data_IF_630338825764
#
_entry.id   IF_630338825764
#
_cell.length_a   1.000
_cell.length_b   1.000
_cell.length_c   1.000
_cell.angle_alpha   90.00
_cell.angle_beta   90.00
_cell.angle_gamma   90.00
#
_symmetry.space_group_name_H-M   'P 1'
#
loop_
_entity.id
_entity.type
_entity.pdbx_description
1 polymer ?
#
# COMPACT_ATOMS: atom_id res chain seq x y z
N UNK A 1 -10.02 -16.13 -14.18
CA UNK A 1 -11.26 -15.22 -13.92
C UNK A 1 -11.20 -14.33 -14.86
N UNK A 2 -12.22 -14.73 -15.80
CA UNK A 2 -13.21 -13.59 -16.81
C UNK A 2 -12.74 -12.09 -16.39
N UNK A 3 -12.63 -11.44 -17.59
CA UNK A 3 -12.87 -9.97 -17.04
C UNK A 3 -14.36 -9.78 -15.95
N UNK A 4 -15.80 -10.33 -16.56
CA UNK A 4 -16.33 -10.41 -15.73
C UNK A 4 -16.64 -10.36 -14.23
N UNK A 5 -15.84 -11.97 -13.77
CA UNK A 5 -15.98 -12.19 -12.62
C UNK A 5 -14.43 -11.37 -11.90
N UNK A 6 -13.64 -11.26 -12.84
CA UNK A 6 -12.98 -9.60 -11.79
C UNK A 6 -13.77 -8.27 -11.73
N UNK A 7 -14.83 -8.36 -12.01
CA UNK A 7 -15.18 -6.57 -12.10
C UNK A 7 -16.07 -7.11 -10.50
N UNK A 8 -16.99 -8.28 -11.05
CA UNK A 8 -18.09 -8.58 -9.51
C UNK A 8 -16.93 -8.57 -8.47
N UNK A 9 -15.47 -9.32 -8.32
CA UNK A 9 -15.06 -9.72 -7.28
C UNK A 9 -14.68 -8.27 -6.85
N UNK A 10 -14.42 -7.43 -7.56
CA UNK A 10 -13.61 -5.83 -7.29
C UNK A 10 -14.82 -4.97 -6.28
N UNK A 11 -16.07 -5.33 -7.14
CA UNK A 11 -17.49 -4.57 -6.75
C UNK A 11 -17.37 -5.02 -5.08
N UNK A 12 -17.44 -6.21 -4.71
CA UNK A 12 -17.61 -7.20 -3.93
C UNK A 12 -16.61 -6.39 -2.49
N UNK A 13 -15.58 -6.67 -3.08
CA UNK A 13 -14.87 -6.47 -2.47
C UNK A 13 -14.41 -4.65 -2.00
N UNK A 14 -14.92 -3.97 -2.59
CA UNK A 14 -15.00 -2.46 -2.37
C UNK A 14 -16.23 -2.10 -1.37
N UNK A 15 -17.61 -3.16 -1.33
CA UNK A 15 -18.38 -2.96 -0.59
C UNK A 15 -18.30 -3.46 0.48
N UNK A 16 -17.55 -4.42 0.99
CA UNK A 16 -17.03 -4.97 2.35
C UNK A 16 -16.07 -4.07 3.17
N UNK A 17 -15.10 -3.54 2.04
CA UNK A 17 -14.35 -2.08 3.10
C UNK A 17 -15.01 -1.39 2.81
N UNK A 18 -16.43 -0.79 2.50
CA UNK A 18 -16.67 0.57 2.84
C UNK A 18 -16.88 0.84 4.21
N UNK A 19 -16.07 2.11 4.64
CA UNK A 19 -16.43 2.76 5.80
C UNK A 19 -15.31 1.92 6.54
N UNK A 20 -14.46 1.10 6.51
CA UNK A 20 -13.56 0.18 7.00
C UNK A 20 -12.09 0.99 6.46
N UNK A 21 -11.17 1.35 7.49
CA UNK A 21 -10.00 1.59 7.18
C UNK A 21 -8.96 1.70 8.38
N UNK A 22 -9.02 1.29 9.64
CA UNK A 22 -7.83 1.75 10.73
C UNK A 22 -6.28 0.81 9.89
N UNK A 23 -5.64 1.94 9.89
CA UNK A 23 -4.00 1.94 9.57
C UNK A 23 -3.66 0.30 10.09
N UNK A 24 -3.34 0.49 11.96
CA UNK A 24 -2.70 -0.72 12.13
C UNK A 24 -3.34 -1.89 12.38
N UNK A 25 -4.57 -1.96 11.71
CA UNK A 25 -4.55 -3.24 12.69
C UNK A 25 -5.81 -3.83 11.17
N UNK A 26 -6.24 -2.97 10.08
CA UNK A 26 -7.22 -3.56 8.80
C UNK A 26 -6.06 -3.40 7.61
N UNK A 27 -4.70 -2.86 7.66
CA UNK A 27 -3.77 -2.58 6.39
C UNK A 27 -3.35 -4.05 6.18
N UNK A 28 -2.97 -5.18 7.06
CA UNK A 28 -2.46 -6.44 6.74
C UNK A 28 -3.59 -7.20 6.14
N UNK A 29 -4.86 -7.35 6.07
CA UNK A 29 -5.97 -7.82 6.02
C UNK A 29 -6.48 -7.39 5.00
N UNK A 30 -6.51 -6.23 4.76
CA UNK A 30 -6.78 -5.40 3.18
C UNK A 30 -6.21 -5.93 1.90
N UNK A 31 -4.63 -5.78 2.41
CA UNK A 31 -3.62 -5.66 0.95
C UNK A 31 -3.32 -7.33 0.74
N UNK A 32 -3.70 -8.14 2.19
CA UNK A 32 -3.89 -9.74 1.25
C UNK A 32 -4.85 -9.98 0.81
N UNK A 33 -6.49 -9.55 1.35
CA UNK A 33 -7.58 -9.67 0.49
C UNK A 33 -7.53 -9.32 -1.09
N UNK A 34 -7.22 -7.94 -1.15
CA UNK A 34 -6.86 -7.43 -2.49
C UNK A 34 -5.79 -8.05 -3.19
N UNK A 35 -4.56 -8.42 -3.16
CA UNK A 35 -3.69 -9.40 -3.92
C UNK A 35 -4.10 -10.54 -4.04
N UNK A 36 -4.36 -11.78 -3.17
CA UNK A 36 -5.11 -12.91 -3.08
C UNK A 36 -6.00 -12.81 -3.98
N UNK A 37 -7.21 -12.13 -3.66
CA UNK A 37 -8.63 -12.39 -4.20
C UNK A 37 -9.07 -11.57 -5.72
N UNK A 38 -8.72 -10.55 -6.19
CA UNK A 38 -8.56 -9.77 -7.42
C UNK A 38 -7.40 -9.39 -8.01
N UNK A 39 -6.11 -9.81 -7.13
CA UNK A 39 -5.21 -9.66 -8.25
C UNK A 39 -4.80 -11.35 -8.40
N UNK A 40 -5.02 -12.02 -7.93
CA UNK A 40 -4.85 -13.44 -8.21
C UNK A 40 -3.37 -13.93 -7.54
N UNK A 41 -2.65 -12.98 -6.76
CA UNK A 41 -1.35 -13.34 -6.24
C UNK A 41 -1.47 -14.98 -5.36
N UNK A 42 -0.59 -15.82 -5.91
CA UNK A 42 -0.10 -16.96 -5.09
C UNK A 42 0.54 -16.21 -3.99
N UNK A 43 0.91 -16.91 -3.00
CA UNK A 43 1.55 -16.96 -1.57
C UNK A 43 1.70 -15.84 -1.23
N UNK A 44 0.83 -14.79 -1.12
CA UNK A 44 1.35 -13.60 -0.75
C UNK A 44 1.90 -12.88 0.10
N UNK A 45 2.05 -14.07 1.55
CA UNK A 45 3.52 -13.86 2.30
C UNK A 45 4.70 -14.10 1.98
N UNK A 46 4.74 -14.47 0.66
CA UNK A 46 6.22 -14.63 0.05
C UNK A 46 6.60 -13.27 -0.33
N UNK A 47 5.73 -13.10 -1.47
CA UNK A 47 5.76 -12.05 -2.68
C UNK A 47 5.45 -10.84 -2.07
N UNK A 48 4.90 -10.14 -0.86
CA UNK A 48 4.80 -9.17 -0.22
C UNK A 48 4.59 -9.22 1.02
N UNK A 49 5.99 -8.13 2.08
CA UNK A 49 6.66 -8.07 2.91
C UNK A 49 5.36 -6.77 3.80
N UNK A 50 5.25 -6.82 4.63
CA UNK A 50 4.81 -6.02 5.35
C UNK A 50 5.45 -5.40 6.64
N UNK A 51 5.51 -4.08 6.94
CA UNK A 51 6.49 -3.49 7.69
C UNK A 51 7.65 -3.83 7.59
N UNK A 52 8.60 -3.51 6.14
CA UNK A 52 9.39 -3.99 5.97
C UNK A 52 10.85 -2.99 6.22
N UNK A 53 11.42 -3.58 7.39
CA UNK A 53 13.01 -2.62 7.42
C UNK A 53 13.48 -2.28 6.78
N UNK A 54 14.01 -0.53 6.56
CA UNK A 54 14.67 -0.38 5.81
C UNK A 54 16.28 0.06 6.86
N UNK A 55 17.03 -0.05 6.13
CA UNK A 55 18.53 0.24 6.67
C UNK A 55 18.88 1.03 7.63
N UNK A 56 17.92 2.55 8.01
CA UNK A 56 17.89 3.92 8.29
C UNK A 56 17.08 3.62 9.47
N UNK A 57 16.54 2.59 9.66
CA UNK A 57 15.35 2.73 10.96
C UNK A 57 13.94 3.04 10.50
N UNK A 58 13.91 3.67 9.11
CA UNK A 58 11.94 3.53 8.96
C UNK A 58 11.43 2.08 8.41
N UNK A 59 10.36 2.26 8.53
CA UNK A 59 9.39 1.43 7.92
C UNK A 59 8.84 1.71 6.40
N UNK A 60 8.70 0.42 5.65
CA UNK A 60 7.77 0.69 4.49
C UNK A 60 6.42 -0.14 4.71
N UNK A 61 5.30 0.13 4.57
CA UNK A 61 3.83 -0.38 5.05
C UNK A 61 3.96 -1.32 4.16
N UNK A 62 4.28 -1.92 2.54
CA UNK A 62 4.11 -2.68 1.44
C UNK A 62 5.27 -3.01 1.11
N UNK A 63 6.03 -3.81 1.03
CA UNK A 63 6.84 -4.31 -0.56
C UNK A 63 6.16 -5.02 -1.22
N UNK A 64 5.55 -4.72 -2.74
CA UNK A 64 5.62 -6.21 -3.59
C UNK A 64 6.56 -6.10 -4.57
N UNK A 65 7.07 -7.06 -3.61
CA UNK A 65 9.01 -7.24 -4.68
C UNK A 65 9.07 -8.03 -6.00
N UNK A 66 7.75 -8.90 -6.39
CA UNK A 66 7.71 -8.98 -8.00
C UNK A 66 7.50 -7.80 -8.79
N UNK A 67 6.35 -7.15 -8.27
CA UNK A 67 6.20 -5.98 -9.08
C UNK A 67 6.97 -4.61 -9.20
N UNK A 68 8.30 -4.53 -7.94
CA UNK A 68 8.93 -3.62 -7.22
C UNK A 68 8.03 -2.28 -7.05
N UNK A 69 6.99 -2.50 -6.10
CA UNK A 69 5.84 -1.81 -5.95
C UNK A 69 6.17 -1.59 -4.08
N UNK A 70 5.98 0.07 -4.04
CA UNK A 70 6.23 0.29 -2.50
C UNK A 70 4.50 0.88 -2.29
N UNK A 71 4.38 0.75 -0.95
CA UNK A 71 2.82 0.92 -0.98
C UNK A 71 3.30 1.53 0.82
N UNK A 72 2.61 3.31 0.58
CA UNK A 72 2.65 4.09 1.73
C UNK A 72 0.96 3.85 2.07
N UNK A 73 0.85 3.03 3.24
CA UNK A 73 -0.74 3.29 3.86
C UNK A 73 -1.05 4.00 4.67
N UNK A 74 -2.40 4.61 4.81
CA UNK A 74 -2.83 5.73 5.50
C UNK A 74 -4.30 4.88 6.11
N UNK A 75 -4.72 5.34 6.84
CA UNK A 75 -5.97 5.83 7.51
C UNK A 75 -7.00 5.98 6.89
N UNK A 76 -8.13 5.92 6.75
CA UNK A 76 -9.67 5.89 5.52
C UNK A 76 -9.78 7.46 5.55
N UNK A 77 -9.44 8.17 7.05
CA UNK A 77 -9.81 9.12 6.68
C UNK A 77 -8.90 10.13 6.70
N UNK A 78 -8.09 10.17 5.97
CA UNK A 78 -6.49 10.72 5.53
C UNK A 78 -7.00 10.78 4.56
N UNK A 79 -6.62 12.30 3.84
CA UNK A 79 -6.85 12.77 2.89
C UNK A 79 -5.34 12.74 1.89
N UNK A 80 -5.03 11.77 1.29
CA UNK A 80 -3.96 11.46 0.62
C UNK A 80 -3.10 12.91 -0.55
N UNK A 81 -4.06 13.84 -0.83
CA UNK A 81 -3.24 15.07 -1.66
C UNK A 81 -2.87 16.31 -0.62
N UNK A 82 -2.97 15.85 0.93
CA UNK A 82 -3.02 16.82 1.91
C UNK A 82 -1.43 16.38 2.93
N UNK A 83 -0.22 17.62 3.16
CA UNK A 83 0.97 17.37 4.08
C UNK A 83 -0.27 16.52 5.32
N UNK A 84 0.89 16.14 5.60
CA UNK A 84 0.83 15.44 7.17
C UNK A 84 1.90 16.40 7.87
N UNK A 85 2.04 15.80 9.15
CA UNK A 85 2.62 16.17 10.45
C UNK A 85 3.05 15.25 11.42
N UNK A 86 4.00 14.25 10.30
CA UNK A 86 4.93 13.29 11.26
C UNK A 86 5.91 13.68 11.67
N UNK A 87 6.26 13.64 13.00
CA UNK A 87 7.21 13.42 13.98
C UNK A 87 7.83 14.86 13.99
N UNK A 88 6.57 16.15 13.56
CA UNK A 88 6.91 17.44 13.95
C UNK A 88 6.70 18.37 12.21
N UNK A 89 7.03 17.87 11.21
CA UNK A 89 7.46 18.15 10.10
C UNK A 89 6.24 18.25 9.32
N UNK A 90 5.70 18.92 8.44
CA UNK A 90 4.84 19.03 7.48
C UNK A 90 5.43 18.41 6.21
N UNK A 91 4.81 17.35 5.92
CA UNK A 91 5.51 16.28 4.72
C UNK A 91 4.12 16.03 3.73
N UNK A 92 3.89 15.72 2.87
CA UNK A 92 3.17 14.84 2.35
C UNK A 92 3.47 13.33 1.83
N UNK A 93 2.21 12.87 1.75
CA UNK A 93 2.25 11.12 1.88
C UNK A 93 3.38 10.54 0.89
N UNK A 94 2.96 11.12 -0.08
CA UNK A 94 3.99 10.76 -1.39
C UNK A 94 5.72 11.20 -1.11
N UNK A 95 5.93 12.75 -0.68
CA UNK A 95 7.26 12.91 -1.14
C UNK A 95 7.58 12.18 0.51
N UNK A 96 7.30 11.38 1.66
CA UNK A 96 7.72 10.17 2.65
C UNK A 96 7.72 9.38 1.87
N UNK A 97 6.75 8.63 0.91
CA UNK A 97 7.30 7.44 0.36
C UNK A 97 8.30 7.47 -1.11
N UNK A 98 8.60 8.61 -1.37
CA UNK A 98 9.72 8.81 -2.12
C UNK A 98 11.24 8.86 -1.29
N UNK A 99 11.07 9.62 -0.37
CA UNK A 99 12.10 9.61 0.34
C UNK A 99 12.98 8.14 0.90
N UNK A 100 11.85 7.29 1.06
CA UNK A 100 12.42 6.25 1.32
C UNK A 100 12.83 4.98 0.29
N UNK A 101 11.75 5.28 -1.00
CA UNK A 101 11.74 4.70 -2.53
C UNK A 101 13.70 5.50 -2.96
N UNK A 102 13.95 6.52 -3.08
CA UNK A 102 15.37 7.02 -3.12
C UNK A 102 16.84 6.78 -2.19
N UNK A 103 16.00 6.30 -0.88
CA UNK A 103 17.50 5.83 0.13
C UNK A 103 17.84 4.48 -0.39
N UNK A 104 17.18 3.45 -1.26
CA UNK A 104 17.13 2.42 -1.61
C UNK A 104 18.69 2.33 -2.93
N UNK A 105 19.18 1.22 -2.76
CA UNK A 105 20.04 1.27 -3.72
C UNK A 105 19.74 1.25 -5.46
N UNK A 106 20.05 1.75 -6.10
CA UNK A 106 19.22 1.64 -7.61
C UNK A 106 18.65 0.44 -8.15
N UNK A 107 19.30 -0.67 -7.85
CA UNK A 107 18.67 -2.23 -8.22
C UNK A 107 17.23 -2.60 -7.61
N UNK A 108 17.20 -1.61 -6.42
CA UNK A 108 16.56 -2.24 -5.15
C UNK A 108 14.93 -1.01 -5.36
N UNK A 109 15.30 0.19 -5.58
CA UNK A 109 14.31 0.80 -5.72
C UNK A 109 13.08 0.83 -6.70
N UNK A 110 11.63 0.36 -6.08
CA UNK A 110 10.75 0.16 -7.02
C UNK A 110 10.51 1.42 -8.07
N UNK A 111 10.13 0.33 -8.92
CA UNK A 111 9.30 1.18 -10.22
C UNK A 111 8.25 1.72 -9.67
N UNK A 112 7.33 1.54 -8.83
CA UNK A 112 5.90 2.66 -8.73
C UNK A 112 5.98 2.52 -7.10
N UNK A 113 5.48 3.92 -7.12
CA UNK A 113 4.79 4.11 -5.48
C UNK A 113 3.85 4.20 -5.57
N UNK A 114 2.43 3.64 -4.57
CA UNK A 114 1.13 3.52 -4.29
C UNK A 114 0.96 4.08 -2.90
N UNK A 115 0.27 5.04 -2.83
CA UNK A 115 -0.08 5.51 -1.72
C UNK A 115 -2.04 5.10 -1.50
N UNK A 116 -1.97 4.48 -0.31
CA UNK A 116 -3.74 4.47 -0.34
C UNK A 116 -4.12 4.52 1.08
N UNK A 117 -5.79 5.04 1.12
CA UNK A 117 -6.12 5.05 2.66
C UNK A 117 -7.14 4.08 2.50
N UNK A 118 -7.25 2.88 1.74
CA UNK A 118 -7.82 2.02 1.86
C UNK A 118 -9.31 2.02 0.97
N UNK A 119 -9.48 3.56 0.70
CA UNK A 119 -10.79 4.26 -0.12
C UNK A 119 -10.08 4.48 -1.48
N UNK A 120 -8.94 5.01 -1.52
CA UNK A 120 -8.36 5.82 -2.91
C UNK A 120 -7.23 5.02 -3.25
N UNK A 121 -7.06 4.97 -4.00
CA UNK A 121 -5.15 4.64 -4.72
C UNK A 121 -4.18 5.71 -5.53
N UNK A 122 -3.59 6.36 -4.92
CA UNK A 122 -2.83 7.46 -5.81
C UNK A 122 -1.87 6.60 -6.41
N UNK A 123 -0.98 6.43 -7.68
CA UNK A 123 0.05 5.49 -8.52
C UNK A 123 1.28 7.34 -8.69
#
# INVERSE_FOLDING_TARGET
>A
MTQSEKVKAARQFAEAWKGRGYEKGDAQVFWTELLRDLIGMEHVSFNAKFEYWTVDGGFIDYLISDAAVFVEQKGLSIDLSRPEEPGGRMVAPFEQALAYAESFGRNKQPRFIVMCNFGTFCV
#
